data_IF_693254209070
#
_entry.id   IF_693254209070
#
_cell.length_a   1.000
_cell.length_b   1.000
_cell.length_c   1.000
_cell.angle_alpha   90.00
_cell.angle_beta   90.00
_cell.angle_gamma   90.00
#
_symmetry.space_group_name_H-M   'P 1'
#
loop_
_entity.id
_entity.type
_entity.pdbx_description
1 polymer ?
#
# COMPACT_ATOMS: atom_id res chain seq x y z
N UNK A 1 10.16 -15.47 12.47
CA UNK A 1 10.20 -14.50 11.20
C UNK A 1 11.35 -14.03 11.72
N UNK A 2 12.46 -13.03 10.98
CA UNK A 2 13.57 -12.24 11.46
C UNK A 2 12.40 -11.13 12.57
N UNK A 3 13.15 -10.26 13.43
CA UNK A 3 12.50 -9.20 14.39
C UNK A 3 12.84 -8.04 13.20
N UNK A 4 12.13 -6.83 12.88
CA UNK A 4 11.92 -5.59 12.97
C UNK A 4 12.94 -5.36 12.13
N UNK A 5 14.09 -5.06 12.90
CA UNK A 5 15.27 -4.39 13.07
C UNK A 5 16.14 -5.11 12.01
N UNK A 6 16.62 -6.63 11.95
CA UNK A 6 17.00 -7.62 11.46
C UNK A 6 16.40 -7.23 9.86
N UNK A 7 14.76 -7.12 9.40
CA UNK A 7 14.46 -7.16 8.10
C UNK A 7 14.82 -5.80 7.77
N UNK A 8 15.21 -5.04 8.29
CA UNK A 8 15.20 -3.21 7.69
C UNK A 8 16.55 -2.86 7.04
N UNK A 9 17.53 -4.08 7.97
CA UNK A 9 19.07 -3.87 7.22
C UNK A 9 18.86 -4.61 5.81
N UNK A 10 18.33 -4.61 5.14
CA UNK A 10 17.80 -5.20 3.89
C UNK A 10 18.29 -3.80 2.86
N UNK A 11 18.29 -4.37 1.41
CA UNK A 11 18.30 -3.10 0.65
C UNK A 11 17.34 -2.57 0.11
N UNK A 12 15.97 -3.83 0.18
CA UNK A 12 14.53 -3.36 -0.22
C UNK A 12 13.92 -4.01 0.99
N UNK A 13 13.48 -3.21 1.74
CA UNK A 13 12.36 -3.62 2.94
C UNK A 13 11.02 -3.32 2.66
N UNK A 14 9.94 -4.63 2.72
CA UNK A 14 8.71 -3.94 2.16
C UNK A 14 7.58 -4.23 3.77
N UNK A 15 6.81 -3.37 3.27
CA UNK A 15 6.35 -2.91 4.80
C UNK A 15 4.62 -3.35 4.20
N UNK A 16 4.27 -4.66 4.96
CA UNK A 16 2.51 -4.37 4.78
C UNK A 16 1.42 -4.34 6.16
N UNK A 17 0.99 -3.17 6.40
CA UNK A 17 0.71 -2.68 8.49
C UNK A 17 -0.79 -2.58 7.74
N UNK A 18 -1.17 -1.90 8.81
CA UNK A 18 -2.83 -2.24 8.84
C UNK A 18 -3.02 -0.72 8.25
N UNK A 19 -2.99 -0.33 9.44
CA UNK A 19 -2.91 1.70 9.26
C UNK A 19 -1.95 2.59 9.74
N UNK A 20 -2.09 3.84 9.23
CA UNK A 20 -1.58 4.59 9.91
C UNK A 20 -0.52 4.58 11.06
N UNK A 21 -1.34 4.48 12.14
CA UNK A 21 -0.67 4.18 13.53
C UNK A 21 0.23 3.12 13.73
N UNK A 22 -0.54 1.40 13.20
CA UNK A 22 0.68 0.42 12.63
C UNK A 22 2.39 0.93 12.40
N UNK A 23 2.29 1.63 11.00
CA UNK A 23 3.09 2.04 10.24
C UNK A 23 3.74 3.07 11.25
N UNK A 24 3.75 4.35 11.43
CA UNK A 24 4.44 4.78 12.94
C UNK A 24 5.20 3.92 14.20
N UNK A 25 3.86 3.41 14.26
CA UNK A 25 4.61 2.31 15.25
C UNK A 25 5.75 1.55 14.95
N UNK A 26 5.69 1.48 13.60
CA UNK A 26 6.84 -0.05 13.20
C UNK A 26 8.09 0.84 12.94
N UNK A 27 8.19 1.90 11.82
CA UNK A 27 9.11 2.25 11.35
C UNK A 27 9.83 3.61 12.37
N UNK A 28 8.84 4.39 12.74
CA UNK A 28 9.25 5.27 13.42
C UNK A 28 9.87 4.80 15.20
N UNK A 29 8.80 4.43 15.40
CA UNK A 29 8.47 3.91 17.04
C UNK A 29 9.48 2.75 17.69
N UNK A 30 9.45 2.02 16.69
CA UNK A 30 10.28 0.70 16.78
C UNK A 30 11.68 0.82 16.20
N UNK A 31 11.78 1.75 15.41
CA UNK A 31 12.99 2.30 15.00
C UNK A 31 13.16 1.27 13.59
N UNK A 32 12.68 0.89 12.59
CA UNK A 32 12.84 0.10 11.57
C UNK A 32 13.17 1.11 10.07
N UNK A 33 13.10 2.51 10.13
CA UNK A 33 13.45 3.23 9.63
C UNK A 33 14.35 3.53 9.99
N UNK A 34 15.10 3.08 11.27
CA UNK A 34 16.62 3.96 11.49
C UNK A 34 17.17 2.76 11.27
N UNK A 35 16.83 1.66 11.43
CA UNK A 35 17.72 0.53 10.91
C UNK A 35 17.96 0.26 9.15
N UNK A 36 17.60 0.96 8.90
CA UNK A 36 17.78 0.87 7.23
C UNK A 36 18.80 1.77 7.30
N UNK A 37 19.81 1.15 5.99
CA UNK A 37 21.14 1.90 5.32
C UNK A 37 20.33 2.89 4.52
N UNK A 38 21.39 4.01 4.62
CA UNK A 38 21.45 5.16 3.27
C UNK A 38 21.26 4.04 2.09
N UNK A 39 20.70 4.89 0.83
CA UNK A 39 20.31 4.55 -0.17
C UNK A 39 19.40 2.50 -0.25
N UNK A 40 18.93 2.45 1.00
CA UNK A 40 17.94 1.36 1.19
C UNK A 40 16.71 2.09 0.64
N UNK A 41 15.83 0.97 -0.33
CA UNK A 41 14.85 1.11 -0.55
C UNK A 41 13.42 0.47 0.31
N UNK A 42 12.41 1.48 0.76
CA UNK A 42 11.36 1.22 1.32
C UNK A 42 10.03 0.95 0.76
N UNK A 43 9.60 0.11 0.43
CA UNK A 43 8.46 -0.45 -0.17
C UNK A 43 7.40 -0.40 0.87
N UNK A 44 6.49 0.58 0.85
CA UNK A 44 5.25 0.83 1.82
C UNK A 44 4.19 0.08 0.93
N UNK A 45 4.08 -0.91 1.45
CA UNK A 45 2.00 -1.80 1.18
C UNK A 45 0.67 -1.48 1.87
N UNK A 46 0.89 -0.46 2.81
CA UNK A 46 -0.46 -0.39 3.51
C UNK A 46 -1.40 0.55 2.66
N UNK A 47 -2.50 0.12 3.40
CA UNK A 47 -3.42 1.26 2.85
C UNK A 47 -3.16 2.66 4.00
N UNK A 48 -2.46 3.78 3.95
CA UNK A 48 -2.42 4.72 4.54
C UNK A 48 -3.30 5.98 4.41
N UNK A 49 -3.46 7.05 5.02
CA UNK A 49 -3.68 8.02 4.63
C UNK A 49 -2.50 9.30 3.73
N UNK A 50 -3.23 10.21 2.48
CA UNK A 50 -2.11 11.00 2.49
C UNK A 50 -1.26 11.56 2.71
N UNK A 51 -2.03 11.81 3.83
CA UNK A 51 -1.00 12.94 5.06
C UNK A 51 -0.02 11.86 5.53
N UNK A 52 0.00 10.98 6.16
CA UNK A 52 0.68 9.45 6.48
C UNK A 52 1.87 9.68 5.62
N UNK A 53 1.41 9.67 4.19
CA UNK A 53 2.29 9.31 3.43
C UNK A 53 2.99 10.70 3.05
N UNK A 54 2.84 11.57 3.02
CA UNK A 54 3.68 13.03 3.02
C UNK A 54 4.67 13.12 3.97
N UNK A 55 4.20 12.45 5.43
CA UNK A 55 5.33 12.18 6.72
C UNK A 55 6.19 11.20 6.37
N UNK A 56 5.64 10.36 5.85
CA UNK A 56 7.16 9.10 5.44
C UNK A 56 7.99 9.71 4.80
N UNK A 57 7.21 10.44 3.21
CA UNK A 57 7.97 10.56 2.65
C UNK A 57 9.31 11.50 3.15
N UNK A 58 8.75 12.23 4.02
CA UNK A 58 10.00 13.39 4.29
C UNK A 58 10.91 12.47 5.45
N UNK A 59 10.68 11.95 6.12
CA UNK A 59 11.19 11.11 7.55
C UNK A 59 12.10 9.79 6.81
N UNK A 60 11.60 9.29 5.30
CA UNK A 60 13.40 8.67 4.50
C UNK A 60 13.50 9.57 4.02
N UNK A 61 13.32 10.54 3.37
CA UNK A 61 14.33 11.87 2.66
C UNK A 61 15.44 12.27 3.73
N UNK A 62 14.78 12.20 5.10
CA UNK A 62 15.72 13.18 6.15
C UNK A 62 17.03 11.69 6.64
N UNK A 63 16.87 11.27 6.05
CA UNK A 63 17.71 9.48 6.21
C UNK A 63 18.65 8.99 5.05
N UNK A 64 17.88 9.77 4.00
CA UNK A 64 18.63 9.16 2.45
C UNK A 64 18.32 7.67 2.45
N UNK A 65 16.77 7.39 2.87
CA UNK A 65 16.04 6.16 2.09
C UNK A 65 15.30 6.57 1.29
N UNK A 66 14.94 5.85 -0.01
CA UNK A 66 14.01 5.59 -1.20
C UNK A 66 13.29 5.33 -0.41
N UNK A 67 11.88 6.36 -0.61
CA UNK A 67 10.53 5.45 -0.42
C UNK A 67 9.41 5.43 -1.69
N UNK A 68 9.14 4.34 -2.04
CA UNK A 68 7.96 3.77 -2.95
C UNK A 68 6.71 3.51 -2.28
N UNK A 69 5.87 4.33 -3.01
CA UNK A 69 4.25 3.84 -2.36
C UNK A 69 3.85 2.35 -3.12
N UNK A 70 3.28 1.25 -2.74
CA UNK A 70 3.00 0.38 -3.41
C UNK A 70 1.63 -0.44 -2.65
N UNK A 71 0.47 0.57 -2.27
CA UNK A 71 -0.93 -0.17 -1.83
C UNK A 71 -1.24 -0.99 -2.90
N UNK A 72 -2.02 -2.08 -2.92
CA UNK A 72 -2.48 -3.28 -3.38
C UNK A 72 -4.06 -3.21 -2.97
N UNK A 73 -4.91 -3.93 -4.46
CA UNK A 73 -5.72 -4.63 -4.32
C UNK A 73 -5.62 -6.22 -4.53
N UNK A 74 -6.25 -6.92 -3.89
CA UNK A 74 -6.37 -7.92 -3.75
C UNK A 74 -6.47 -8.66 -2.37
N UNK A 75 -7.04 -9.77 -2.38
CA UNK A 75 -7.25 -10.38 -1.53
C UNK A 75 -6.03 -11.89 -0.34
N UNK A 76 -5.84 -11.92 0.31
CA UNK A 76 -4.50 -13.19 1.21
C UNK A 76 -4.60 -14.23 -0.46
N UNK A 77 -5.80 -14.85 -0.56
CA UNK A 77 -5.88 -15.95 -1.92
C UNK A 77 -5.04 -15.32 -2.96
N UNK A 78 -5.53 -14.15 -2.93
CA UNK A 78 -4.69 -13.40 -4.23
C UNK A 78 -3.48 -13.27 -4.48
N UNK A 79 -3.16 -12.78 -3.00
CA UNK A 79 -1.37 -12.48 -2.63
C UNK A 79 -0.89 -13.81 -2.62
N UNK A 80 -1.12 -15.01 -1.82
CA UNK A 80 -0.18 -15.92 -2.38
C UNK A 80 -0.21 -16.41 -3.91
N UNK A 81 -1.63 -16.13 -4.62
CA UNK A 81 -0.85 -16.66 -6.17
C UNK A 81 -0.39 -15.76 -6.88
N UNK A 82 0.50 -14.86 -6.50
CA UNK A 82 0.99 -13.71 -6.50
C UNK A 82 -0.07 -13.09 -7.59
N UNK A 83 -0.90 -12.78 -7.55
CA UNK A 83 -2.37 -11.98 -8.25
C UNK A 83 -2.71 -10.85 -7.55
N UNK A 84 -1.98 -10.06 -6.58
CA UNK A 84 -2.18 -8.45 -6.65
C UNK A 84 -2.26 -7.31 -7.66
N UNK A 85 -3.10 -6.88 -7.65
CA UNK A 85 -2.86 -5.51 -8.72
C UNK A 85 -2.65 -4.63 -7.48
N UNK A 86 -0.81 -4.25 -7.79
CA UNK A 86 -0.15 -2.98 -6.77
C UNK A 86 -0.29 -1.79 -7.62
N UNK A 87 -0.17 -0.70 -6.85
CA UNK A 87 -0.62 1.02 -7.35
C UNK A 87 1.38 1.10 -7.07
N UNK A 88 1.88 1.49 -7.87
CA UNK A 88 3.23 1.70 -7.25
C UNK A 88 3.21 3.06 -7.33
N UNK A 89 3.96 4.24 -6.66
CA UNK A 89 4.70 5.51 -7.26
C UNK A 89 5.90 5.72 -6.12
N UNK A 90 6.29 6.72 -6.81
CA UNK A 90 8.40 6.93 -6.25
C UNK A 90 9.15 7.27 -7.31
N UNK A 91 9.85 7.20 -6.93
CA UNK A 91 11.32 8.13 -7.73
C UNK A 91 11.67 7.06 -9.20
N UNK A 92 11.64 7.34 -10.22
CA UNK A 92 11.46 6.43 -10.89
C UNK A 92 12.25 4.90 -11.44
N UNK A 93 13.57 5.43 -10.70
CA UNK A 93 14.96 4.77 -10.88
C UNK A 93 14.59 3.39 -9.13
N UNK A 94 14.21 4.09 -8.18
CA UNK A 94 13.43 3.04 -7.16
C UNK A 94 12.55 1.76 -7.29
N UNK A 95 11.33 3.25 -8.10
CA UNK A 95 10.57 1.90 -8.61
C UNK A 95 10.61 1.13 -9.95
N UNK A 96 12.15 1.03 -10.86
CA UNK A 96 12.61 0.21 -12.02
C UNK A 96 13.46 -0.51 -10.51
N UNK A 97 14.07 -0.47 -10.18
CA UNK A 97 14.71 -1.34 -8.82
C UNK A 97 13.76 -2.28 -8.06
N UNK A 98 12.85 -2.03 -7.81
CA UNK A 98 11.93 -2.69 -7.08
C UNK A 98 11.15 -3.55 -7.28
N UNK A 99 10.37 -3.14 -9.53
CA UNK A 99 9.37 -3.23 -10.06
C UNK A 99 10.35 -5.00 -9.73
N UNK A 100 10.60 -5.98 -10.44
CA UNK A 100 10.66 -7.39 -10.24
C UNK A 100 10.17 -7.74 -8.98
N UNK A 101 10.39 -7.60 -7.99
CA UNK A 101 9.85 -7.79 -6.78
C UNK A 101 8.26 -7.53 -6.47
N UNK A 102 7.87 -6.38 -7.06
CA UNK A 102 6.37 -6.13 -7.38
C UNK A 102 5.52 -7.28 -8.07
N UNK A 103 6.61 -7.56 -9.28
CA UNK A 103 6.14 -8.65 -10.34
C UNK A 103 5.49 -9.99 -9.79
N UNK A 104 6.56 -10.32 -8.98
CA UNK A 104 6.43 -11.65 -8.20
C UNK A 104 5.11 -11.92 -7.11
N UNK A 105 4.63 -10.85 -6.76
CA UNK A 105 3.26 -11.04 -5.88
C UNK A 105 2.18 -10.42 -6.39
N UNK A 106 2.45 -9.94 -8.06
CA UNK A 106 1.56 -9.13 -8.41
C UNK A 106 0.96 -9.73 -9.82
N UNK A 107 -0.16 -9.64 -10.59
CA UNK A 107 -0.77 -10.24 -12.04
C UNK A 107 -0.50 -8.90 -12.65
N UNK A 108 0.06 -7.12 -12.16
CA UNK A 108 -0.28 -6.03 -12.39
C UNK A 108 0.29 -4.93 -11.82
N UNK A 109 1.25 -4.50 -12.43
CA UNK A 109 1.91 -3.46 -11.40
C UNK A 109 1.34 -2.09 -12.02
N UNK A 110 0.55 -1.31 -11.43
CA UNK A 110 0.16 0.29 -12.25
C UNK A 110 1.23 1.33 -12.07
N UNK A 111 1.63 2.09 -12.43
CA UNK A 111 2.45 3.24 -12.18
C UNK A 111 1.87 4.51 -11.91
N UNK A 112 1.63 5.14 -10.90
CA UNK A 112 0.95 6.62 -10.53
C UNK A 112 1.99 7.24 -10.48
N UNK A 113 3.27 7.30 -10.74
CA UNK A 113 4.46 8.42 -10.98
C UNK A 113 5.41 8.59 -9.83
N UNK A 114 5.69 9.65 -10.11
CA UNK A 114 7.30 10.25 -8.98
C UNK A 114 6.66 9.98 -7.65
N UNK A 115 5.52 11.28 -7.63
CA UNK A 115 5.23 11.37 -6.17
C UNK A 115 4.22 9.86 -5.64
N UNK A 116 4.90 9.44 -4.02
CA UNK A 116 4.26 8.51 -3.77
C UNK A 116 3.11 8.89 -3.38
N UNK A 117 1.90 10.04 -3.13
CA UNK A 117 1.13 10.50 -2.63
C UNK A 117 -0.06 9.90 -3.42
N UNK A 118 -0.01 9.85 -4.78
CA UNK A 118 -0.52 9.46 -5.85
C UNK A 118 -1.04 7.77 -5.75
N UNK A 119 -0.44 7.23 -5.53
CA UNK A 119 -1.02 6.02 -5.13
C UNK A 119 -1.36 5.92 -4.17
N UNK A 120 -1.53 6.32 -3.19
CA UNK A 120 -1.92 6.27 -2.04
C UNK A 120 -3.42 6.50 -2.03
N UNK A 121 -3.40 8.30 -2.67
CA UNK A 121 -4.98 8.67 -3.41
C UNK A 121 -5.81 7.83 -3.78
N UNK A 122 -4.95 7.14 -4.85
CA UNK A 122 -5.81 6.29 -5.93
C UNK A 122 -6.32 5.31 -4.90
N UNK A 123 -5.80 4.70 -4.37
CA UNK A 123 -5.83 3.45 -3.22
C UNK A 123 -7.34 3.59 -2.33
N UNK A 124 -6.95 5.07 -1.97
CA UNK A 124 -8.00 5.10 -1.21
C UNK A 124 -9.88 5.88 -2.00
N UNK A 125 -9.18 6.30 -3.34
CA UNK A 125 -10.47 6.80 -3.56
C UNK A 125 -10.98 5.24 -4.45
N UNK A 126 -10.17 4.75 -4.80
CA UNK A 126 -10.74 2.73 -5.04
C UNK A 126 -11.25 2.40 -3.78
N UNK A 127 -11.14 2.16 -2.66
CA UNK A 127 -11.73 1.81 -1.38
C UNK A 127 -13.00 2.46 -1.56
N UNK A 128 -13.00 3.77 -1.56
CA UNK A 128 -13.93 4.66 -1.25
C UNK A 128 -15.22 4.33 -2.25
N UNK A 129 -14.79 4.47 -3.59
CA UNK A 129 -15.90 3.84 -4.98
C UNK A 129 -16.31 2.22 -4.38
N UNK A 130 -15.69 1.46 -4.08
CA UNK A 130 -15.74 -0.04 -3.62
C UNK A 130 -17.60 0.02 -2.78
N UNK A 131 -16.61 1.08 -1.67
CA UNK A 131 -17.53 1.09 -0.54
C UNK A 131 -19.01 1.54 -0.86
N UNK A 132 -19.12 2.84 -1.63
CA UNK A 132 -20.23 3.62 -2.07
C UNK A 132 -20.99 2.24 -3.36
N UNK A 133 -20.14 1.79 -4.08
CA UNK A 133 -21.17 0.86 -4.87
C UNK A 133 -21.87 -0.34 -4.53
N UNK A 134 -21.21 -0.73 -2.94
CA UNK A 134 -22.02 -1.71 -2.52
C UNK A 134 -23.07 -1.01 -1.54
N UNK A 135 -22.67 -0.05 -0.87
CA UNK A 135 -23.91 0.77 -0.22
C UNK A 135 -25.12 0.53 -1.50
N UNK A 136 -24.81 1.34 -2.68
CA UNK A 136 -26.06 1.68 -3.00
C UNK A 136 -26.33 0.35 -4.05
N UNK A 137 -25.90 -0.54 -4.26
CA UNK A 137 -26.62 -1.99 -4.31
C UNK A 137 -27.61 -2.66 -3.28
N UNK A 138 -26.92 -2.52 -1.90
CA UNK A 138 -27.67 -3.11 -1.26
C UNK A 138 -28.97 -1.89 -0.54
N UNK A 139 -29.25 -0.91 -1.18
CA UNK A 139 -30.29 0.36 -0.75
C UNK A 139 -31.17 -0.44 -1.92
N UNK A 140 -30.65 -0.54 -3.15
CA UNK A 140 -31.67 -0.50 -4.28
C UNK A 140 -31.71 -2.15 -4.01
N UNK A 141 -31.91 -3.15 -3.72
CA UNK A 141 -32.11 -4.38 -3.14
C UNK A 141 -33.20 -4.48 -2.05
N UNK A 142 -32.70 -3.60 -1.60
CA UNK A 142 -33.91 -3.51 -0.04
C UNK A 142 -35.00 -2.78 -0.41
N UNK A 143 -34.67 -1.49 -1.73
CA UNK A 143 -35.59 -0.74 -1.60
C UNK A 143 -36.96 -2.11 -3.02
N UNK A 144 -36.53 -2.88 -3.41
CA UNK A 144 -36.65 -4.04 -4.42
C UNK A 144 -38.01 -4.70 -2.97
N UNK A 145 -36.84 -5.47 -2.58
CA UNK A 145 -37.63 -6.26 -1.54
C UNK A 145 -39.24 -5.55 -0.75
N UNK A 146 -38.98 -4.41 -0.19
CA UNK A 146 -39.25 -3.58 0.36
C UNK A 146 -41.37 -3.76 -0.75
N UNK A 147 -40.99 -3.81 -1.98
CA UNK A 147 -42.38 -4.25 -2.81
C UNK A 147 -42.19 -5.09 -3.57
N UNK A 148 -41.49 -6.57 -2.84
CA UNK A 148 -42.17 -7.89 -3.00
C UNK A 148 -41.73 -8.72 -4.12
N UNK A 149 -39.62 -7.61 -4.42
CA UNK A 149 -39.14 -8.73 -5.34
C UNK A 149 -38.59 -9.47 -5.01
N UNK A 150 -38.13 -10.81 -4.69
CA UNK A 150 -37.60 -11.88 -3.89
C UNK A 150 -36.10 -11.12 -3.97
N UNK A 151 -35.11 -11.46 -2.62
CA UNK A 151 -33.64 -11.38 -2.68
C UNK A 151 -32.84 -12.67 -4.07
N UNK A 152 -32.05 -11.67 -5.02
CA UNK A 152 -31.63 -12.78 -5.44
C UNK A 152 -30.10 -13.01 -5.40
#
# INVERSE_FOLDING_TARGET
>A
APDAATAAAQPVVFSMLADDAAVFAVLEQGGALAAMAPDAVHVNMATISVAAAQRLVAAHAARGVGYVAAPVFGRPDAAAAGKLVVLAAGAAEMVTRVRPLLDAIGQRVCPFGDDPLRANAVKLAGNFMLASAIEAMAEASTLAQAHGVAAA
#
